data_IF_275388404175
#
_entry.id   IF_275388404175
#
_cell.length_a   1.000
_cell.length_b   1.000
_cell.length_c   1.000
_cell.angle_alpha   90.00
_cell.angle_beta   90.00
_cell.angle_gamma   90.00
#
_symmetry.space_group_name_H-M   'P 1'
#
loop_
_entity.id
_entity.type
_entity.pdbx_description
1 polymer ?
#
# COMPACT_ATOMS: atom_id res chain seq x y z
N UNK A 1 17.07 -10.61 -6.19
CA UNK A 1 16.68 -10.67 -7.76
C UNK A 1 17.31 -11.09 -8.49
N UNK A 2 17.05 -11.28 -9.80
CA UNK A 2 17.36 -11.64 -11.19
C UNK A 2 16.96 -10.86 -12.16
N UNK A 3 18.00 -10.63 -13.14
CA UNK A 3 17.51 -10.01 -14.63
C UNK A 3 18.24 -11.07 -15.84
N UNK A 4 17.22 -10.98 -16.60
CA UNK A 4 17.43 -12.17 -17.49
C UNK A 4 18.11 -12.10 -18.65
N UNK A 5 19.16 -12.48 -19.42
CA UNK A 5 20.17 -12.20 -20.22
C UNK A 5 20.26 -13.02 -21.05
N UNK A 6 20.44 -12.22 -22.45
CA UNK A 6 20.63 -13.12 -23.91
C UNK A 6 21.09 -14.63 -23.86
N UNK A 7 20.58 -15.62 -24.37
CA UNK A 7 21.36 -17.17 -24.18
C UNK A 7 22.24 -17.00 -25.28
N UNK A 8 22.92 -16.54 -26.12
CA UNK A 8 23.59 -16.24 -27.13
C UNK A 8 24.95 -16.01 -27.11
N UNK A 9 24.81 -15.17 -25.53
CA UNK A 9 26.36 -14.31 -25.29
C UNK A 9 27.15 -15.35 -24.73
N UNK A 10 27.89 -16.52 -25.02
CA UNK A 10 28.61 -17.69 -24.28
C UNK A 10 29.82 -16.93 -24.62
N UNK A 11 30.41 -16.47 -26.10
CA UNK A 11 31.68 -16.28 -26.25
C UNK A 11 31.83 -14.26 -26.00
N UNK A 12 30.97 -13.60 -25.43
CA UNK A 12 31.47 -12.30 -25.46
C UNK A 12 31.23 -12.16 -23.81
N UNK A 13 30.40 -12.86 -22.97
CA UNK A 13 30.44 -12.69 -21.49
C UNK A 13 31.91 -13.46 -20.58
N UNK A 14 32.37 -14.41 -21.46
CA UNK A 14 33.01 -15.31 -20.77
C UNK A 14 34.26 -15.57 -21.03
N UNK A 15 34.63 -14.55 -21.86
CA UNK A 15 35.95 -14.49 -22.28
C UNK A 15 37.06 -13.67 -20.95
N UNK A 16 38.24 -14.10 -20.46
CA UNK A 16 38.70 -14.04 -19.57
C UNK A 16 38.97 -12.36 -18.76
N UNK A 17 38.67 -11.05 -20.30
CA UNK A 17 38.66 -9.81 -20.08
C UNK A 17 37.12 -9.19 -19.65
N UNK A 18 36.30 -10.18 -19.45
CA UNK A 18 34.92 -9.49 -18.90
C UNK A 18 34.32 -10.37 -17.89
N UNK A 19 34.82 -9.31 -16.56
CA UNK A 19 34.13 -9.53 -15.22
C UNK A 19 32.57 -9.80 -15.28
N UNK A 20 32.12 -10.76 -14.98
CA UNK A 20 30.99 -11.10 -14.77
C UNK A 20 31.33 -12.56 -13.77
N UNK A 21 32.67 -12.29 -12.68
CA UNK A 21 32.78 -13.34 -11.67
C UNK A 21 31.96 -13.56 -10.59
N UNK A 22 30.74 -13.98 -11.03
CA UNK A 22 29.73 -14.25 -10.11
C UNK A 22 28.51 -14.55 -10.48
N UNK A 23 27.12 -14.85 -9.58
CA UNK A 23 26.14 -16.75 -9.93
C UNK A 23 25.47 -16.09 -10.49
N UNK A 24 25.63 -16.81 -11.96
CA UNK A 24 24.46 -17.04 -13.04
C UNK A 24 23.74 -18.39 -12.80
N UNK A 25 22.73 -18.23 -13.12
CA UNK A 25 21.61 -18.58 -12.87
C UNK A 25 21.00 -19.02 -14.20
N UNK A 26 21.76 -20.85 -15.08
CA UNK A 26 20.69 -21.41 -15.61
C UNK A 26 19.82 -22.46 -15.40
N UNK A 27 18.57 -21.40 -16.17
CA UNK A 27 17.02 -22.77 -16.10
C UNK A 27 17.10 -23.16 -17.62
N UNK A 28 16.99 -24.62 -17.52
CA UNK A 28 16.72 -24.92 -18.87
C UNK A 28 15.26 -25.74 -18.64
N UNK A 29 14.30 -25.23 -19.55
CA UNK A 29 13.27 -26.10 -19.45
C UNK A 29 12.70 -26.95 -20.90
N UNK A 30 11.96 -27.64 -20.93
CA UNK A 30 11.80 -28.69 -22.24
C UNK A 30 12.42 -27.98 -23.32
N UNK A 31 11.98 -26.01 -23.36
CA UNK A 31 11.48 -25.75 -25.12
C UNK A 31 12.05 -24.35 -24.32
N UNK A 32 12.59 -23.76 -23.38
CA UNK A 32 13.57 -22.77 -23.55
C UNK A 32 14.55 -22.70 -22.34
N UNK A 33 15.78 -22.06 -22.81
CA UNK A 33 17.22 -21.91 -22.16
C UNK A 33 17.21 -20.74 -21.66
N UNK A 34 17.11 -20.32 -20.63
CA UNK A 34 16.85 -19.00 -19.95
C UNK A 34 18.02 -18.82 -18.98
N UNK A 35 18.89 -17.62 -19.02
CA UNK A 35 20.14 -16.89 -17.85
C UNK A 35 19.65 -15.98 -17.53
N UNK A 36 19.42 -16.12 -15.91
CA UNK A 36 19.31 -14.91 -14.97
C UNK A 36 21.27 -14.15 -14.34
N UNK A 37 20.85 -13.17 -14.17
CA UNK A 37 22.32 -12.76 -12.88
C UNK A 37 21.27 -12.63 -11.94
N UNK A 38 21.81 -12.59 -10.91
CA UNK A 38 21.57 -12.72 -9.06
C UNK A 38 21.32 -11.13 -9.37
N UNK A 39 20.74 -10.49 -8.66
CA UNK A 39 21.35 -9.17 -7.83
C UNK A 39 20.71 -8.91 -6.44
N UNK A 40 21.98 -9.50 -5.48
CA UNK A 40 21.70 -9.42 -3.81
C UNK A 40 23.02 -8.64 -3.67
N UNK A 41 22.69 -8.48 -2.08
CA UNK A 41 23.85 -7.72 -1.60
C UNK A 41 25.32 -8.25 -1.69
N UNK A 42 25.71 -9.61 -1.76
CA UNK A 42 26.79 -10.35 -1.99
C UNK A 42 27.47 -9.61 -3.62
N UNK A 43 26.49 -9.55 -4.36
CA UNK A 43 26.85 -9.97 -6.04
C UNK A 43 26.96 -8.29 -6.79
N UNK A 44 25.46 -7.23 -6.17
CA UNK A 44 25.52 -6.33 -6.34
C UNK A 44 27.32 -5.22 -6.67
N UNK A 45 27.91 -5.64 -5.90
CA UNK A 45 28.89 -4.91 -5.56
C UNK A 45 29.82 -4.93 -6.62
N UNK A 46 29.92 -5.95 -7.27
CA UNK A 46 30.54 -6.73 -8.56
C UNK A 46 30.06 -6.77 -9.92
N UNK A 47 28.65 -6.23 -9.83
CA UNK A 47 28.77 -6.35 -11.09
C UNK A 47 28.77 -4.89 -12.10
N UNK A 48 29.20 -4.99 -13.49
CA UNK A 48 29.40 -4.06 -14.43
C UNK A 48 28.22 -3.79 -14.79
N UNK A 49 27.48 -3.03 -14.03
CA UNK A 49 26.09 -2.93 -14.43
C UNK A 49 25.95 -1.71 -15.90
N UNK A 50 27.18 -1.27 -16.32
CA UNK A 50 27.08 -0.48 -18.17
C UNK A 50 27.31 -1.56 -18.98
N UNK A 51 28.14 -3.06 -18.92
CA UNK A 51 27.70 -4.03 -19.31
C UNK A 51 26.87 -4.65 -19.26
N UNK A 52 26.14 -4.92 -18.38
CA UNK A 52 24.67 -6.03 -18.16
C UNK A 52 23.68 -5.16 -18.69
N UNK A 53 23.73 -4.07 -19.16
CA UNK A 53 22.43 -3.47 -19.50
C UNK A 53 22.30 -3.63 -21.00
N UNK A 54 23.51 -3.94 -21.64
CA UNK A 54 23.54 -4.18 -23.29
C UNK A 54 23.09 -5.61 -23.66
N UNK A 55 22.66 -6.00 -22.57
CA UNK A 55 22.37 -8.13 -22.31
C UNK A 55 21.46 -8.15 -21.67
N UNK A 56 20.30 -7.11 -21.39
CA UNK A 56 19.42 -7.48 -20.49
C UNK A 56 18.27 -7.62 -21.04
N UNK A 57 17.60 -8.24 -21.02
CA UNK A 57 16.51 -8.55 -21.57
C UNK A 57 15.11 -8.09 -21.23
N UNK A 58 15.14 -6.42 -21.68
CA UNK A 58 13.80 -5.77 -20.45
C UNK A 58 13.07 -6.02 -20.35
N UNK A 59 12.47 -6.30 -21.88
CA UNK A 59 10.88 -7.45 -21.98
C UNK A 59 10.30 -8.48 -20.65
N UNK A 60 11.74 -8.90 -19.87
CA UNK A 60 11.44 -9.75 -19.23
C UNK A 60 10.94 -9.27 -17.70
N UNK A 61 11.27 -8.01 -17.86
CA UNK A 61 11.65 -6.99 -16.37
C UNK A 61 12.48 -8.02 -15.35
N UNK A 62 11.87 -7.46 -14.06
CA UNK A 62 12.86 -8.36 -12.75
C UNK A 62 12.02 -9.92 -12.31
N UNK A 63 13.06 -10.64 -12.40
CA UNK A 63 12.09 -11.65 -11.68
C UNK A 63 12.88 -11.84 -10.91
N UNK A 64 12.06 -12.94 -9.75
CA UNK A 64 12.64 -13.34 -8.39
C UNK A 64 12.47 -14.72 -8.45
N UNK A 65 14.12 -14.89 -7.90
CA UNK A 65 14.52 -16.30 -7.40
C UNK A 65 14.37 -16.84 -6.13
N UNK A 66 13.80 -17.96 -6.11
CA UNK A 66 13.78 -18.67 -4.61
C UNK A 66 13.69 -20.52 -4.74
N UNK A 67 15.06 -20.74 -4.20
CA UNK A 67 15.17 -22.22 -4.25
C UNK A 67 15.86 -22.51 -5.20
N UNK A 68 16.71 -21.79 -6.29
CA UNK A 68 17.41 -21.90 -7.78
C UNK A 68 16.00 -21.61 -8.89
N UNK A 69 15.04 -21.81 -8.54
CA UNK A 69 13.76 -21.41 -9.55
C UNK A 69 13.26 -19.82 -9.49
N UNK A 70 12.73 -19.08 -10.73
CA UNK A 70 11.75 -18.45 -10.35
C UNK A 70 10.23 -18.26 -9.79
N UNK A 71 10.53 -17.37 -8.93
CA UNK A 71 8.71 -17.53 -8.18
C UNK A 71 7.89 -16.75 -8.80
N UNK A 72 6.56 -17.06 -9.16
CA UNK A 72 5.64 -16.15 -9.39
C UNK A 72 4.61 -15.40 -7.78
N UNK A 73 5.04 -13.82 -8.26
CA UNK A 73 4.75 -13.05 -7.07
C UNK A 73 3.35 -13.16 -7.29
N UNK A 74 2.50 -12.55 -6.20
CA UNK A 74 1.26 -12.38 -6.15
C UNK A 74 0.92 -11.23 -6.51
N UNK A 75 -0.16 -10.40 -6.94
CA UNK A 75 -0.66 -9.61 -6.90
C UNK A 75 -0.26 -8.32 -6.33
N UNK A 76 0.30 -8.07 -5.07
CA UNK A 76 0.10 -7.04 -3.97
C UNK A 76 2.00 -7.36 -4.10
N UNK A 77 2.20 -8.56 -3.70
CA UNK A 77 3.96 -8.57 -4.18
C UNK A 77 4.24 -7.94 -5.33
N UNK A 78 3.52 -8.09 -6.52
CA UNK A 78 4.09 -7.56 -8.03
C UNK A 78 4.03 -5.73 -7.81
N UNK A 79 2.98 -5.68 -7.23
CA UNK A 79 3.12 -4.13 -7.45
C UNK A 79 4.06 -3.70 -6.09
N UNK A 80 4.29 -4.30 -4.81
CA UNK A 80 4.95 -3.54 -4.57
C UNK A 80 6.28 -3.37 -4.49
N UNK A 81 6.72 -4.70 -5.49
CA UNK A 81 7.99 -4.51 -5.97
C UNK A 81 8.02 -3.61 -7.18
N UNK A 82 7.11 -3.77 -8.06
CA UNK A 82 7.08 -2.60 -9.38
C UNK A 82 7.24 -0.96 -8.34
N UNK A 83 6.84 -0.55 -7.39
CA UNK A 83 6.55 0.96 -6.74
C UNK A 83 8.42 0.77 -6.53
N UNK A 84 8.45 0.38 -5.52
CA UNK A 84 9.72 -0.04 -4.45
C UNK A 84 11.03 0.51 -5.86
N UNK A 85 11.08 -0.77 -6.98
CA UNK A 85 11.85 -0.32 -7.68
C UNK A 85 11.52 0.93 -9.10
N UNK A 86 10.63 1.49 -9.26
CA UNK A 86 10.91 2.57 -9.75
C UNK A 86 10.97 4.10 -8.95
N UNK A 87 10.77 3.75 -7.80
CA UNK A 87 10.83 4.91 -6.81
C UNK A 87 12.24 4.73 -6.40
N UNK A 88 12.93 3.82 -6.13
CA UNK A 88 14.73 3.82 -6.63
C UNK A 88 15.59 3.71 -7.44
N UNK A 89 14.51 3.65 -8.70
CA UNK A 89 15.38 4.23 -10.15
C UNK A 89 15.20 5.84 -10.65
N UNK A 90 14.42 6.36 -10.10
CA UNK A 90 13.71 7.66 -10.19
C UNK A 90 14.54 8.95 -9.53
N UNK A 91 14.71 8.00 -7.85
CA UNK A 91 14.82 9.26 -6.81
C UNK A 91 16.25 9.69 -6.57
N UNK A 92 16.38 10.86 -6.61
CA UNK A 92 17.65 11.58 -6.56
C UNK A 92 17.96 11.99 -5.42
N UNK A 93 19.12 12.89 -5.01
CA UNK A 93 19.33 13.45 -3.55
C UNK A 93 18.56 15.02 -3.42
N UNK A 94 17.65 15.31 -2.65
CA UNK A 94 16.74 16.19 -2.68
C UNK A 94 15.83 15.67 -3.50
N UNK A 95 14.94 15.28 -3.79
CA UNK A 95 13.24 14.74 -4.48
C UNK A 95 12.51 14.76 -3.69
N UNK A 96 11.33 15.24 -3.86
CA UNK A 96 10.53 14.82 -3.76
C UNK A 96 9.10 13.90 -4.53
N UNK A 97 8.74 13.00 -3.13
CA UNK A 97 8.08 12.11 -3.82
C UNK A 97 6.62 11.88 -4.00
N UNK A 98 5.87 11.75 -4.99
CA UNK A 98 4.15 11.83 -4.52
C UNK A 98 3.52 10.59 -4.65
N UNK A 99 2.89 9.70 -3.41
CA UNK A 99 2.19 8.74 -3.56
C UNK A 99 1.17 9.04 -3.42
N UNK A 100 0.01 8.00 -4.24
CA UNK A 100 -1.20 8.50 -4.41
C UNK A 100 -1.82 6.63 -4.34
N UNK A 101 -2.52 6.82 -3.27
CA UNK A 101 -3.17 5.66 -2.27
C UNK A 101 -1.77 4.08 -2.60
N UNK A 102 -1.18 4.14 -2.28
CA UNK A 102 0.01 2.80 -2.12
C UNK A 102 -0.83 1.67 -1.58
N UNK A 103 -1.90 1.69 -0.31
CA UNK A 103 -2.74 0.57 -0.15
C UNK A 103 -3.48 -0.20 -1.32
N UNK A 104 -3.62 0.58 -2.34
CA UNK A 104 -4.38 0.13 -3.42
C UNK A 104 -3.89 -1.55 -3.65
N UNK A 105 -4.67 -2.37 -3.47
CA UNK A 105 -4.60 -3.89 -3.52
C UNK A 105 -3.40 -4.38 -2.52
N UNK A 106 -2.62 -3.58 -2.06
CA UNK A 106 -1.58 -4.34 -1.08
C UNK A 106 -2.42 -4.59 0.34
N UNK A 107 -1.89 -6.04 0.94
CA UNK A 107 -2.30 -6.42 2.13
C UNK A 107 -1.91 -5.52 3.26
N UNK A 108 -2.62 -5.12 4.52
CA UNK A 108 -1.46 -4.18 5.16
C UNK A 108 -0.54 -4.65 5.87
N UNK A 109 -0.24 -5.76 6.32
CA UNK A 109 1.13 -6.33 6.42
C UNK A 109 2.24 -5.74 5.01
N UNK A 110 1.92 -5.89 3.70
CA UNK A 110 2.52 -5.46 2.85
C UNK A 110 2.94 -3.48 2.52
N UNK A 111 1.79 -2.79 3.34
CA UNK A 111 1.87 -1.16 3.39
C UNK A 111 2.66 -0.90 4.60
N UNK A 112 2.79 -1.81 5.50
CA UNK A 112 3.83 -1.17 6.30
C UNK A 112 5.08 -1.17 5.72
N UNK A 113 5.64 -2.62 5.45
CA UNK A 113 7.05 -2.61 4.47
C UNK A 113 6.66 -1.79 3.48
N UNK A 114 6.15 -1.23 2.77
CA UNK A 114 6.10 -0.38 2.23
C UNK A 114 6.24 1.10 2.77
N UNK A 115 5.56 2.03 3.46
CA UNK A 115 6.23 2.84 4.31
C UNK A 115 7.70 2.60 4.82
N UNK A 116 8.16 1.76 5.41
CA UNK A 116 9.17 0.79 5.89
C UNK A 116 10.46 1.73 5.32
N UNK A 117 10.17 1.03 3.79
CA UNK A 117 11.02 0.94 2.74
C UNK A 117 11.60 2.38 2.05
N UNK A 118 10.02 3.02 2.14
CA UNK A 118 10.17 4.39 1.30
C UNK A 118 10.97 5.44 2.78
N UNK A 119 10.41 5.02 3.63
CA UNK A 119 11.67 6.08 5.28
C UNK A 119 13.10 5.70 4.70
N UNK A 120 13.29 4.54 4.66
CA UNK A 120 14.84 4.17 4.46
C UNK A 120 15.11 4.97 3.21
N UNK A 121 14.71 4.62 1.74
CA UNK A 121 15.17 5.50 0.52
C UNK A 121 14.81 6.83 0.78
N UNK A 122 13.72 7.17 1.40
CA UNK A 122 14.03 8.92 1.82
C UNK A 122 14.95 9.54 2.54
N UNK A 123 15.25 8.43 3.45
CA UNK A 123 16.35 9.31 4.63
C UNK A 123 18.07 9.09 3.51
N UNK A 124 17.92 8.39 2.96
CA UNK A 124 19.26 7.98 2.18
C UNK A 124 19.75 8.65 1.23
N UNK A 125 18.38 9.29 0.63
CA UNK A 125 18.27 10.57 -0.64
C UNK A 125 18.67 11.85 0.03
N UNK A 126 18.17 11.74 1.21
CA UNK A 126 17.55 13.14 1.90
C UNK A 126 16.61 14.06 1.30
N UNK A 127 15.46 13.39 0.95
CA UNK A 127 14.39 13.37 -0.10
C UNK A 127 13.36 13.27 1.05
N UNK A 128 12.17 13.75 0.44
CA UNK A 128 10.72 13.95 1.26
C UNK A 128 9.71 13.51 0.24
N UNK A 129 8.29 12.30 0.95
CA UNK A 129 7.25 12.13 0.55
C UNK A 129 6.40 12.93 1.11
N UNK A 130 5.22 13.33 -0.21
CA UNK A 130 3.70 13.42 0.12
C UNK A 130 3.05 12.28 -0.11
N UNK A 131 2.19 11.82 0.69
CA UNK A 131 1.53 10.49 0.64
C UNK A 131 -0.29 10.78 1.12
N UNK A 132 -1.23 10.40 -0.05
CA UNK A 132 -2.11 10.09 -0.08
C UNK A 132 -2.64 9.08 0.56
N UNK A 133 -3.48 8.52 1.19
CA UNK A 133 -3.67 7.49 1.84
C UNK A 133 -5.25 7.65 2.44
N UNK A 134 -6.21 6.13 2.55
CA UNK A 134 -7.38 6.06 3.19
C UNK A 134 -6.72 5.18 4.12
N UNK A 135 -5.57 4.55 4.28
CA UNK A 135 -4.83 3.58 5.27
C UNK A 135 -4.80 4.02 6.21
N UNK A 136 -5.26 3.65 7.55
CA UNK A 136 -5.10 3.58 9.09
C UNK A 136 -3.76 2.97 9.53
N UNK A 137 -3.06 1.81 8.65
CA UNK A 137 -2.25 1.22 9.04
C UNK A 137 -1.09 1.85 8.51
N UNK A 138 -1.22 2.65 7.77
CA UNK A 138 0.40 3.74 7.15
C UNK A 138 -0.20 5.21 7.96
N UNK A 139 -1.42 5.88 8.53
CA UNK A 139 -1.87 7.08 9.57
C UNK A 139 -0.86 6.17 10.86
N UNK A 140 -0.63 5.14 10.95
CA UNK A 140 -0.10 4.86 12.50
C UNK A 140 1.36 4.45 12.35
N UNK A 141 1.46 4.71 11.48
CA UNK A 141 3.04 4.37 11.20
C UNK A 141 3.71 5.71 11.11
N UNK A 142 2.89 6.61 11.20
CA UNK A 142 3.64 8.09 10.75
C UNK A 142 3.24 9.08 12.30
N UNK A 143 4.67 9.83 12.42
CA UNK A 143 4.38 10.98 13.80
C UNK A 143 3.05 11.41 13.69
N UNK A 144 2.25 12.26 14.56
CA UNK A 144 1.39 12.80 14.03
C UNK A 144 1.76 14.31 13.58
N UNK A 145 2.50 15.08 13.74
CA UNK A 145 3.14 16.17 12.54
C UNK A 145 3.26 16.09 11.00
N UNK A 146 3.53 14.56 10.97
CA UNK A 146 3.56 14.49 9.68
C UNK A 146 2.26 14.44 9.05
N UNK A 147 0.60 14.33 9.82
CA UNK A 147 -0.62 13.91 9.19
C UNK A 147 -1.49 14.71 8.92
N UNK A 148 -1.75 15.09 7.88
CA UNK A 148 -2.82 15.92 7.57
C UNK A 148 -4.38 15.58 7.34
N UNK A 149 -5.41 15.71 7.69
CA UNK A 149 -6.72 15.24 7.73
C UNK A 149 -7.45 16.41 6.61
N UNK A 150 -7.48 15.80 5.21
CA UNK A 150 -7.98 17.47 4.27
C UNK A 150 -10.24 16.79 4.76
N UNK A 151 -10.05 17.93 4.68
CA UNK A 151 -12.09 18.13 5.44
C UNK A 151 -13.00 18.64 4.41
N UNK A 152 -13.85 18.52 3.78
CA UNK A 152 -14.51 19.52 3.22
C UNK A 152 -15.92 19.80 4.24
N UNK A 153 -15.99 21.15 3.98
CA UNK A 153 -16.89 21.85 5.01
C UNK A 153 -18.06 22.67 3.94
N UNK A 154 -19.26 22.89 4.66
CA UNK A 154 -20.02 24.02 4.00
C UNK A 154 -18.87 25.27 3.58
N UNK A 155 -17.62 25.80 4.34
CA UNK A 155 -17.49 26.87 4.13
C UNK A 155 -15.82 26.34 3.42
N UNK A 156 -15.96 25.55 2.64
CA UNK A 156 -14.98 25.04 2.11
C UNK A 156 -14.01 24.09 2.36
N UNK A 157 -12.66 23.59 1.90
CA UNK A 157 -11.61 22.61 2.31
C UNK A 157 -10.78 23.10 3.79
N UNK A 158 -10.96 22.23 4.75
CA UNK A 158 -10.15 22.53 5.77
C UNK A 158 -9.19 21.38 5.92
N UNK A 159 -8.35 21.67 6.18
CA UNK A 159 -6.87 20.84 6.87
C UNK A 159 -6.93 20.69 8.80
N UNK A 160 -6.91 19.46 8.79
CA UNK A 160 -7.33 19.42 10.14
C UNK A 160 -5.30 18.43 10.77
N UNK A 161 -4.84 18.80 11.84
CA UNK A 161 -3.72 17.81 12.24
C UNK A 161 -3.88 17.51 13.52
N UNK A 162 -4.20 15.89 13.41
CA UNK A 162 -4.52 14.95 15.00
C UNK A 162 -3.96 15.85 16.14
N UNK A 163 -4.77 16.08 17.22
CA UNK A 163 -4.18 16.48 18.41
C UNK A 163 -3.57 15.13 19.27
N UNK A 164 -3.70 14.41 19.39
CA UNK A 164 -2.92 13.13 19.59
C UNK A 164 -2.06 12.42 18.80
N UNK A 165 -1.33 11.72 19.46
CA UNK A 165 0.06 11.04 18.82
C UNK A 165 -0.26 9.60 17.92
N UNK A 166 0.13 9.76 16.43
CA UNK A 166 -0.46 8.63 15.72
C UNK A 166 0.61 7.46 15.47
N UNK A 167 1.90 7.91 15.66
CA UNK A 167 2.94 6.82 15.62
C UNK A 167 2.35 5.46 16.47
N UNK A 168 2.36 4.42 16.31
CA UNK A 168 1.65 3.36 17.24
C UNK A 168 0.19 3.59 17.91
N UNK A 169 -0.30 4.26 17.60
CA UNK A 169 -1.55 4.98 18.15
C UNK A 169 -2.83 3.92 18.03
N UNK A 170 -3.38 3.96 18.76
CA UNK A 170 -4.80 3.27 18.88
C UNK A 170 -5.53 3.53 17.52
N UNK A 171 -5.94 2.36 17.08
CA UNK A 171 -6.42 2.20 15.66
C UNK A 171 -7.72 2.80 15.29
N UNK A 172 -8.85 2.72 16.58
CA UNK A 172 -10.13 3.34 16.95
C UNK A 172 -10.23 4.72 16.89
N UNK A 173 -9.37 5.74 17.81
CA UNK A 173 -8.67 6.55 17.91
C UNK A 173 -8.67 7.46 16.39
N UNK A 174 -7.59 6.88 16.06
CA UNK A 174 -7.27 6.78 14.55
C UNK A 174 -8.41 7.13 13.47
N UNK A 175 -8.74 6.18 13.35
CA UNK A 175 -9.97 5.89 12.83
C UNK A 175 -11.25 7.25 13.23
N UNK A 176 -11.47 6.84 14.20
CA UNK A 176 -12.58 8.54 14.78
C UNK A 176 -12.26 9.42 14.73
N UNK A 177 -10.88 9.87 14.18
CA UNK A 177 -10.35 11.15 14.16
C UNK A 177 -10.36 11.31 12.36
N UNK A 178 -10.56 10.40 11.68
CA UNK A 178 -9.72 10.24 10.59
C UNK A 178 -11.19 10.40 9.43
N UNK A 179 -11.95 9.57 9.97
CA UNK A 179 -13.21 9.02 9.66
C UNK A 179 -14.11 9.47 10.00
N UNK A 180 -14.04 9.73 11.29
CA UNK A 180 -15.71 9.85 12.39
C UNK A 180 -15.94 11.08 12.35
N UNK A 181 -16.39 11.87 11.26
CA UNK A 181 -16.69 13.14 11.37
C UNK A 181 -17.25 13.20 10.07
N UNK A 182 -17.88 12.71 9.00
CA UNK A 182 -18.66 13.43 8.20
C UNK A 182 -20.02 12.84 7.64
N UNK A 183 -21.12 12.95 8.04
CA UNK A 183 -22.62 13.46 6.84
C UNK A 183 -22.15 12.86 5.84
N UNK A 184 -22.68 11.59 5.93
CA UNK A 184 -23.73 10.56 4.98
C UNK A 184 -24.85 10.69 6.03
N UNK A 185 -25.98 10.65 6.47
CA UNK A 185 -26.85 10.05 7.38
C UNK A 185 -26.42 8.64 6.90
N UNK A 186 -25.90 8.17 8.04
CA UNK A 186 -26.02 6.72 7.73
C UNK A 186 -27.36 6.25 7.16
N UNK A 187 -26.75 4.89 6.17
CA UNK A 187 -28.02 4.43 5.61
C UNK A 187 -29.23 3.95 6.44
N UNK A 188 -28.68 3.28 7.76
CA UNK A 188 -29.46 2.81 8.54
C UNK A 188 -30.29 4.02 9.31
N UNK A 189 -30.00 5.09 9.81
CA UNK A 189 -30.17 6.23 10.27
C UNK A 189 -31.41 6.78 9.75
N UNK A 190 -31.10 6.93 8.18
CA UNK A 190 -31.89 7.38 6.92
C UNK A 190 -32.95 6.67 6.99
N UNK A 191 -32.96 5.11 6.98
CA UNK A 191 -33.94 3.90 6.95
C UNK A 191 -34.58 4.25 7.93
N UNK A 192 -34.23 4.23 9.56
CA UNK A 192 -35.20 4.06 10.49
C UNK A 192 -36.03 5.18 10.57
N UNK A 193 -35.50 6.68 10.32
CA UNK A 193 -36.24 8.07 10.09
C UNK A 193 -37.50 7.68 9.03
N UNK A 194 -37.34 7.06 7.79
CA UNK A 194 -38.22 6.38 6.69
C UNK A 194 -39.31 5.78 7.49
N UNK A 195 -39.24 4.42 8.27
CA UNK A 195 -39.62 3.74 8.63
C UNK A 195 -40.80 4.32 9.80
N UNK A 196 -40.33 4.94 10.77
CA UNK A 196 -41.09 5.68 11.98
C UNK A 196 -42.06 6.73 11.54
N UNK A 197 -41.86 7.01 9.82
CA UNK A 197 -42.51 8.35 9.39
C UNK A 197 -43.59 7.45 8.35
N UNK A 198 -43.40 6.85 7.30
CA UNK A 198 -44.21 6.01 6.45
C UNK A 198 -45.49 5.18 7.09
N UNK A 199 -45.08 4.51 8.20
CA UNK A 199 -45.39 3.22 8.66
C UNK A 199 -46.52 3.92 9.89
N UNK A 200 -46.24 5.22 10.18
CA UNK A 200 -46.57 5.41 12.06
C UNK A 200 -46.34 4.52 13.00
N UNK A 201 -45.31 4.16 12.68
CA UNK A 201 -45.09 2.91 13.81
C UNK A 201 -44.43 3.39 14.59
N UNK A 202 -44.36 3.21 15.93
CA UNK A 202 -43.91 3.27 17.12
C UNK A 202 -42.03 2.37 17.86
N UNK A 203 -41.68 3.19 17.51
CA UNK A 203 -40.06 2.77 18.39
C UNK A 203 -40.26 0.83 18.68
N UNK A 204 -41.36 0.82 19.37
CA UNK A 204 -41.58 -0.87 20.24
C UNK A 204 -41.65 -1.47 18.42
N UNK A 205 -42.66 -1.20 17.68
CA UNK A 205 -42.96 -2.13 16.70
C UNK A 205 -41.98 -2.23 15.60
N UNK A 206 -41.15 -1.10 15.59
CA UNK A 206 -39.47 -1.25 14.57
C UNK A 206 -38.91 -1.66 15.49
N UNK A 207 -38.36 -2.40 16.93
CA UNK A 207 -37.68 -2.65 17.56
C UNK A 207 -38.09 -4.19 17.28
N UNK A 208 -39.28 -4.11 17.68
CA UNK A 208 -39.98 -5.58 17.16
C UNK A 208 -40.05 -6.39 16.17
N UNK A 209 -40.33 -5.58 15.40
CA UNK A 209 -40.11 -6.03 13.64
C UNK A 209 -39.00 -6.61 13.22
N UNK A 210 -37.21 -5.60 13.61
CA UNK A 210 -36.34 -6.18 13.93
C UNK A 210 -35.63 -7.21 14.52
N UNK A 211 -36.34 -7.75 15.64
CA UNK A 211 -35.76 -8.51 16.34
C UNK A 211 -34.34 -9.03 17.10
N UNK A 212 -33.67 -10.04 16.55
CA UNK A 212 -32.54 -10.39 16.86
C UNK A 212 -31.40 -9.92 16.05
N UNK A 213 -31.71 -8.26 15.10
CA UNK A 213 -31.14 -7.99 14.39
C UNK A 213 -30.17 -6.16 15.00
N UNK A 214 -30.98 -6.33 15.85
CA UNK A 214 -31.02 -5.12 16.70
C UNK A 214 -30.17 -5.33 18.10
N UNK A 215 -28.99 -4.11 18.01
CA UNK A 215 -28.23 -4.48 19.22
C UNK A 215 -28.59 -2.83 20.40
N UNK A 216 -28.22 -3.30 21.15
CA UNK A 216 -28.42 -2.28 22.72
C UNK A 216 -28.69 -0.39 22.08
N UNK A 217 -27.21 -0.16 21.13
CA UNK A 217 -27.28 1.15 21.32
C UNK A 217 -28.23 1.47 19.73
N UNK A 218 -28.35 0.70 18.93
CA UNK A 218 -29.89 0.60 17.86
C UNK A 218 -30.78 0.71 18.93
N UNK A 219 -31.14 0.15 19.33
CA UNK A 219 -32.60 0.29 20.63
C UNK A 219 -32.76 1.97 20.94
N UNK A 220 -31.90 1.97 21.73
CA UNK A 220 -31.30 3.62 22.49
C UNK A 220 -31.68 4.62 21.28
N UNK A 221 -31.09 4.53 20.16
CA UNK A 221 -30.95 4.92 18.78
C UNK A 221 -32.36 5.36 18.51
N UNK A 222 -32.83 4.39 18.21
CA UNK A 222 -34.42 4.15 17.61
C UNK A 222 -35.49 5.43 18.50
N UNK A 223 -35.52 4.90 19.72
CA UNK A 223 -36.32 5.44 20.82
C UNK A 223 -35.76 6.94 21.11
N UNK A 224 -34.88 7.66 20.58
CA UNK A 224 -34.18 8.41 20.62
C UNK A 224 -34.62 9.78 19.88
N UNK A 225 -34.53 9.26 18.53
CA UNK A 225 -35.66 9.08 17.29
C UNK A 225 -36.67 10.04 17.60
N UNK A 226 -37.36 9.00 17.49
CA UNK A 226 -39.30 9.15 17.72
C UNK A 226 -39.23 10.06 18.75
N UNK A 227 -38.20 10.25 19.46
CA UNK A 227 -38.75 11.32 20.85
C UNK A 227 -38.49 13.07 20.03
N UNK A 228 -37.70 12.59 18.72
CA UNK A 228 -36.99 13.90 18.59
C UNK A 228 -36.05 14.36 19.28
N UNK A 229 -35.02 13.71 20.07
CA UNK A 229 -34.02 14.61 20.52
C UNK A 229 -32.69 14.29 20.49
N UNK A 230 -32.23 14.38 19.25
CA UNK A 230 -31.47 14.04 18.86
C UNK A 230 -31.15 15.23 17.84
#
# INVERSE_FOLDING_TARGET
MALEVDADTRSKFFDAEVLLTSPILEIKDRKEHKRFVLVDEETVLGLNHLRLIEHVVLKSGVSFIKDGAPCELSSGQRLFSYVVINILGAVKRNSLVLVDEPELFLHPSLEVQLIEMLKQILHSFNSKAILATHSLSTVREIPADCVHVMERTDDGLVIKTPPFQTFGGDVQRIASYVFGDKSVSKPFERWIREQLKENDNSAEDLIAALGDEVNEELIIQIRAMERHQW
#
